data_IF_819123620626
#
_entry.id   IF_819123620626
#
_cell.length_a   1.000
_cell.length_b   1.000
_cell.length_c   1.000
_cell.angle_alpha   90.00
_cell.angle_beta   90.00
_cell.angle_gamma   90.00
#
_symmetry.space_group_name_H-M   'P 1'
#
loop_
_entity.id
_entity.type
_entity.pdbx_description
1 polymer ?
#
# COMPACT_ATOMS: atom_id res chain seq x y z
N UNK A 1 -10.84 3.88 -12.97
CA UNK A 1 -11.56 2.90 -12.96
C UNK A 1 -11.84 2.44 -11.33
N UNK A 2 -13.34 1.79 -11.26
CA UNK A 2 -13.49 1.54 -10.14
C UNK A 2 -12.93 0.49 -9.13
N UNK A 3 -12.41 0.77 -8.06
CA UNK A 3 -11.83 -0.27 -7.32
C UNK A 3 -12.69 -1.55 -6.79
N UNK A 4 -13.25 -2.24 -6.72
CA UNK A 4 -13.68 -3.31 -6.71
C UNK A 4 -12.79 -4.37 -5.26
N UNK A 5 -13.78 -3.20 -4.14
CA UNK A 5 -13.13 -4.20 -2.92
C UNK A 5 -14.02 -5.40 -2.20
N UNK A 6 -13.41 -6.03 -2.16
CA UNK A 6 -14.01 -7.38 -1.27
C UNK A 6 -14.94 -6.25 -0.03
N UNK A 7 -16.16 -6.91 0.24
CA UNK A 7 -17.21 -6.16 1.21
C UNK A 7 -16.67 -6.53 2.67
N UNK A 8 -15.48 -7.42 2.98
CA UNK A 8 -14.97 -7.68 4.09
C UNK A 8 -13.23 -6.87 4.37
N UNK A 9 -12.96 -6.02 3.38
CA UNK A 9 -12.22 -5.63 3.72
C UNK A 9 -11.87 -4.28 4.38
N UNK A 10 -11.08 -4.06 5.39
CA UNK A 10 -11.60 -2.72 6.37
C UNK A 10 -10.76 -1.54 5.85
N UNK A 11 -11.37 -0.18 6.18
CA UNK A 11 -11.32 1.17 5.81
C UNK A 11 -10.79 1.49 7.05
N UNK A 12 -9.56 2.36 6.43
CA UNK A 12 -9.20 3.48 7.62
C UNK A 12 -9.30 4.55 7.19
N UNK A 13 -9.59 5.71 8.18
CA UNK A 13 -10.26 7.25 7.79
C UNK A 13 -9.47 7.93 7.94
N UNK A 14 -9.31 9.10 7.13
CA UNK A 14 -8.37 10.36 7.28
C UNK A 14 -9.36 11.23 7.30
N UNK A 15 -9.22 11.81 8.51
CA UNK A 15 -9.52 13.08 9.28
C UNK A 15 -8.76 14.41 8.70
N UNK A 16 -9.27 14.73 7.92
CA UNK A 16 -8.34 16.54 7.32
C UNK A 16 -8.28 17.00 8.38
N UNK A 17 -9.52 17.95 8.91
CA UNK A 17 -9.74 18.80 10.16
C UNK A 17 -8.77 18.76 10.72
N UNK A 18 -8.98 17.62 11.57
CA UNK A 18 -7.89 17.14 12.55
C UNK A 18 -6.23 16.42 12.13
N UNK A 19 -5.91 16.19 10.32
CA UNK A 19 -5.09 15.84 10.07
C UNK A 19 -4.58 14.56 10.18
N UNK A 20 -5.43 13.73 10.99
CA UNK A 20 -4.88 12.66 11.45
C UNK A 20 -5.42 11.07 10.28
N UNK A 21 -4.48 10.02 10.66
CA UNK A 21 -4.98 8.92 9.97
C UNK A 21 -5.06 7.83 10.52
N UNK A 22 -6.35 6.94 10.31
CA UNK A 22 -6.66 5.74 11.44
C UNK A 22 -5.42 4.59 10.65
N UNK A 23 -4.90 3.90 11.91
CA UNK A 23 -3.54 3.01 11.89
C UNK A 23 -4.62 1.43 11.93
N UNK A 24 -3.82 0.16 10.65
CA UNK A 24 -4.11 -0.96 11.36
C UNK A 24 -3.15 -1.26 12.01
N UNK A 25 -3.52 -2.83 12.75
CA UNK A 25 -2.89 -3.18 13.51
C UNK A 25 -0.93 -3.72 12.85
N UNK A 26 -1.27 -3.84 11.77
CA UNK A 26 -0.01 -3.81 11.21
C UNK A 26 0.01 -3.72 9.75
N UNK A 27 0.94 -2.92 9.26
CA UNK A 27 0.93 -2.64 7.98
C UNK A 27 1.27 -3.99 7.03
N UNK A 28 2.04 -4.56 7.40
CA UNK A 28 2.61 -6.02 6.52
C UNK A 28 3.57 -6.87 7.23
N UNK A 29 4.19 -7.63 6.91
CA UNK A 29 5.09 -8.43 7.50
C UNK A 29 6.81 -7.96 6.93
N UNK A 30 7.58 -8.10 7.35
CA UNK A 30 9.40 -7.79 6.75
C UNK A 30 9.38 -8.74 5.65
N UNK A 31 9.79 -7.54 4.34
CA UNK A 31 10.20 -8.30 3.48
C UNK A 31 8.93 -8.79 2.59
N UNK A 32 7.73 -9.31 2.60
CA UNK A 32 6.79 -8.73 2.12
C UNK A 32 6.81 -7.59 0.81
N UNK A 33 6.18 -7.84 -0.26
CA UNK A 33 6.17 -6.92 -1.50
C UNK A 33 4.98 -6.84 -2.11
N UNK A 34 3.78 -6.20 -2.09
CA UNK A 34 2.50 -5.76 -2.41
C UNK A 34 1.74 -6.87 -1.88
N UNK A 35 2.03 -7.70 -1.11
CA UNK A 35 1.02 -8.38 -0.42
C UNK A 35 -0.32 -8.01 0.41
N UNK A 36 -0.01 -6.77 0.91
CA UNK A 36 -1.10 -6.13 1.32
C UNK A 36 -1.03 -4.90 0.53
N UNK A 37 -2.67 -4.19 0.38
CA UNK A 37 -3.32 -3.62 -0.01
C UNK A 37 -3.86 -3.05 0.92
N UNK A 38 -3.75 -1.74 1.41
CA UNK A 38 -4.73 -0.41 2.54
C UNK A 38 -5.37 -0.15 1.56
N UNK A 39 -6.61 0.50 2.17
CA UNK A 39 -7.62 0.77 1.25
C UNK A 39 -7.71 2.59 2.53
N UNK A 40 -7.55 3.63 2.43
CA UNK A 40 -7.98 4.07 3.35
C UNK A 40 -9.30 5.50 2.44
N UNK A 41 -10.23 5.82 3.35
CA UNK A 41 -10.58 6.92 2.89
C UNK A 41 -10.97 8.45 3.68
N UNK A 42 -11.22 9.34 2.87
CA UNK A 42 -10.85 10.73 2.77
C UNK A 42 -12.13 11.54 2.03
N UNK A 43 -12.45 12.56 3.00
CA UNK A 43 -13.26 13.11 2.10
C UNK A 43 -12.80 14.17 1.08
N UNK A 44 -13.44 13.79 -0.17
CA UNK A 44 -12.98 14.39 -1.38
C UNK A 44 -12.82 16.03 -1.67
N UNK A 45 -13.47 16.34 -0.96
CA UNK A 45 -13.38 17.94 -0.59
C UNK A 45 -13.06 18.77 0.12
N UNK A 46 -12.19 19.17 0.20
CA UNK A 46 -11.43 20.05 1.27
C UNK A 46 -11.27 21.55 0.82
N UNK A 47 -11.32 22.85 2.00
CA UNK A 47 -11.66 23.85 1.69
C UNK A 47 -11.66 24.58 0.47
N UNK A 48 -12.55 23.91 0.07
CA UNK A 48 -13.39 24.28 -1.38
C UNK A 48 -12.47 23.45 -2.72
N UNK A 49 -11.45 22.53 -2.25
CA UNK A 49 -10.65 22.30 -2.98
C UNK A 49 -11.14 20.37 -3.57
N UNK A 50 -11.28 20.66 -4.72
CA UNK A 50 -11.42 18.73 -5.01
C UNK A 50 -10.42 18.19 -4.95
N UNK A 51 -10.01 17.27 -3.95
CA UNK A 51 -8.81 16.62 -3.93
C UNK A 51 -8.33 15.71 -5.02
N UNK A 52 -9.92 15.35 -5.64
CA UNK A 52 -9.76 13.96 -6.55
C UNK A 52 -8.50 14.88 -7.77
N UNK A 53 -8.67 15.97 -8.12
CA UNK A 53 -7.80 16.96 -9.08
C UNK A 53 -5.93 17.16 -8.43
N UNK A 54 -6.20 16.91 -7.47
CA UNK A 54 -4.63 16.54 -6.78
C UNK A 54 -3.96 15.43 -7.23
N UNK A 55 -2.49 15.31 -7.17
CA UNK A 55 -1.51 14.23 -7.07
C UNK A 55 -1.25 14.13 -5.55
N UNK A 56 -1.34 12.58 -5.25
CA UNK A 56 -1.43 12.17 -3.62
C UNK A 56 -0.51 11.44 -3.41
N UNK A 57 0.93 11.53 -2.69
CA UNK A 57 1.70 10.56 -2.60
C UNK A 57 2.14 10.50 -1.05
N UNK A 58 2.51 9.11 -0.70
CA UNK A 58 2.73 8.68 0.59
C UNK A 58 4.07 8.86 0.83
N UNK A 59 4.01 9.72 1.47
CA UNK A 59 5.91 9.85 2.28
C UNK A 59 6.06 9.00 3.45
N UNK A 60 7.17 7.95 3.74
CA UNK A 60 7.16 7.18 4.84
C UNK A 60 8.71 7.01 5.19
N UNK A 61 9.23 6.94 6.08
CA UNK A 61 10.12 6.57 6.88
C UNK A 61 10.49 4.78 7.26
N UNK A 62 10.82 3.89 6.71
CA UNK A 62 10.64 2.25 7.12
C UNK A 62 11.49 2.18 8.35
N UNK A 63 11.22 1.53 8.81
CA UNK A 63 11.74 0.83 10.38
C UNK A 63 13.21 0.53 10.29
N UNK A 64 14.25 0.46 9.25
CA UNK A 64 15.82 1.32 8.88
C UNK A 64 16.06 2.67 9.12
N UNK A 65 14.99 3.49 8.98
CA UNK A 65 15.25 5.07 9.06
C UNK A 65 15.51 5.54 7.67
N UNK A 66 15.23 4.97 6.38
CA UNK A 66 14.99 5.00 5.18
C UNK A 66 14.10 5.57 4.78
N UNK A 67 14.38 7.32 4.49
CA UNK A 67 12.69 8.00 3.81
C UNK A 67 12.25 7.61 2.11
N UNK A 68 11.25 7.14 1.63
CA UNK A 68 10.81 6.65 0.47
C UNK A 68 9.41 7.20 0.44
N UNK A 69 9.34 7.42 -0.75
CA UNK A 69 7.59 8.06 -1.23
C UNK A 69 7.27 7.16 -1.71
N UNK A 70 5.71 6.86 -1.87
CA UNK A 70 4.90 5.65 -3.01
C UNK A 70 3.81 6.80 -3.62
N UNK A 71 3.97 6.83 -4.27
CA UNK A 71 2.90 8.18 -5.60
C UNK A 71 1.61 6.67 -5.91
N UNK A 72 0.30 7.42 -5.31
CA UNK A 72 -0.76 6.85 -6.00
C UNK A 72 -1.10 6.87 -7.04
N UNK A 73 -1.57 5.38 -7.35
CA UNK A 73 -1.43 5.30 -8.94
C UNK A 73 -2.94 6.18 -9.28
N UNK A 74 -4.02 6.34 -8.62
CA UNK A 74 -5.61 6.46 -8.51
C UNK A 74 -6.27 6.55 -7.34
N UNK A 75 -7.41 7.61 -7.62
CA UNK A 75 -8.77 7.32 -6.32
C UNK A 75 -9.73 7.08 -7.08
N UNK A 76 -10.28 5.99 -6.52
CA UNK A 76 -11.84 5.29 -6.12
C UNK A 76 -12.39 6.98 -5.98
N UNK A 77 -13.18 7.30 -6.69
CA UNK A 77 -14.39 8.30 -6.38
C UNK A 77 -15.90 8.13 -6.67
N UNK A 78 -15.82 6.86 -6.88
CA UNK A 78 -17.55 6.27 -7.49
C UNK A 78 -17.78 5.19 -6.91
N UNK A 79 -17.31 4.64 -5.42
CA UNK A 79 -17.92 3.77 -4.79
C UNK A 79 -18.34 4.69 -3.52
N UNK A 80 -18.11 5.74 -3.22
CA UNK A 80 -18.14 6.60 -2.14
C UNK A 80 -19.03 7.81 -2.10
N UNK A 81 -19.52 7.76 -3.49
CA UNK A 81 -19.96 9.13 -4.13
C UNK A 81 -21.29 9.74 -3.43
N UNK A 82 -21.49 9.89 -2.08
CA UNK A 82 -22.93 10.56 -1.38
C UNK A 82 -22.79 11.59 -1.61
N UNK A 83 -23.99 12.53 -2.37
CA UNK A 83 -23.90 13.81 -3.10
C UNK A 83 -23.78 14.63 -1.79
N UNK A 84 -24.31 14.40 -0.33
CA UNK A 84 -24.32 15.10 0.40
C UNK A 84 -22.87 15.02 0.79
N UNK A 85 -21.72 13.61 1.08
CA UNK A 85 -20.54 13.71 1.91
C UNK A 85 -19.89 12.66 0.65
N UNK A 86 -19.18 13.36 -0.52
CA UNK A 86 -18.80 12.31 -1.14
C UNK A 86 -17.56 12.18 -1.10
N UNK A 87 -16.95 11.30 -1.37
CA UNK A 87 -15.76 10.80 -0.34
C UNK A 87 -14.29 10.28 -1.37
N UNK A 88 -13.09 9.86 -1.68
CA UNK A 88 -12.40 8.97 -2.27
C UNK A 88 -11.41 8.18 -1.55
N UNK A 89 -11.39 6.98 -2.19
CA UNK A 89 -10.70 5.53 -1.54
C UNK A 89 -9.00 6.24 -2.03
N UNK A 90 -8.17 5.67 -1.24
CA UNK A 90 -7.18 5.98 -1.32
C UNK A 90 -6.20 4.63 -1.30
N UNK A 91 -5.70 3.62 -2.52
CA UNK A 91 -4.91 2.35 -2.19
C UNK A 91 -3.45 2.94 -1.97
N UNK A 92 -3.14 2.00 -0.75
CA UNK A 92 -1.73 2.09 -0.61
C UNK A 92 -1.37 0.50 -0.29
N UNK A 93 -0.44 -0.05 -1.74
CA UNK A 93 -0.21 -1.30 -2.32
C UNK A 93 1.16 -1.59 -1.17
N UNK A 94 1.27 -2.08 -0.26
CA UNK A 94 2.48 -1.83 0.48
C UNK A 94 3.81 -2.73 -0.28
N UNK A 95 4.64 -1.61 -0.47
CA UNK A 95 6.09 -2.57 -1.22
C UNK A 95 6.70 -2.42 -0.45
N UNK A 96 8.21 -3.42 -0.89
CA UNK A 96 9.11 -4.17 -0.37
C UNK A 96 10.36 -3.07 0.00
N UNK A 97 10.25 -1.96 -0.04
CA UNK A 97 10.81 -0.66 0.69
C UNK A 97 10.45 -0.53 2.22
N UNK A 98 8.68 -0.44 2.04
CA UNK A 98 7.88 -0.21 3.65
C UNK A 98 8.33 -0.93 4.36
N UNK A 99 8.23 -2.22 4.05
CA UNK A 99 8.77 -3.82 4.50
C UNK A 99 10.34 -4.44 4.68
N UNK A 100 10.97 -3.56 4.03
CA UNK A 100 12.58 -3.96 4.73
C UNK A 100 12.62 -4.27 5.98
N UNK A 101 12.52 -3.65 6.43
CA UNK A 101 12.45 -3.98 7.99
C UNK A 101 11.32 -3.67 9.19
N UNK A 102 11.36 -5.20 9.84
CA UNK A 102 10.78 -5.10 11.11
C UNK A 102 10.73 -4.00 12.00
N UNK A 103 9.29 -3.45 12.23
CA UNK A 103 9.39 -2.06 13.45
C UNK A 103 8.41 -1.05 13.11
N UNK A 104 8.50 0.28 13.81
CA UNK A 104 7.49 1.17 13.05
C UNK A 104 8.05 1.89 11.84
N UNK A 105 7.34 1.92 10.88
CA UNK A 105 7.20 2.86 9.27
C UNK A 105 6.32 4.14 10.40
N UNK A 106 7.03 5.40 10.06
CA UNK A 106 6.41 6.76 9.56
C UNK A 106 5.56 6.75 8.72
N UNK A 107 4.68 7.47 8.32
CA UNK A 107 4.07 7.69 7.39
C UNK A 107 3.24 9.26 7.09
N UNK A 108 2.82 9.64 6.16
CA UNK A 108 2.20 10.76 5.75
C UNK A 108 1.34 10.39 4.76
N UNK A 109 0.37 10.89 4.50
CA UNK A 109 -0.36 11.43 3.13
C UNK A 109 0.08 12.90 2.86
N UNK A 110 0.12 13.10 1.49
CA UNK A 110 0.35 14.59 0.85
C UNK A 110 0.03 14.53 0.04
N UNK A 111 -1.38 15.65 -0.45
CA UNK A 111 -1.93 16.03 -1.47
C UNK A 111 -1.43 17.50 -2.21
N UNK A 112 -0.89 17.41 -3.18
CA UNK A 112 -0.35 18.68 -3.68
C UNK A 112 -1.07 19.09 -5.15
N UNK A 113 -0.54 19.86 -5.67
CA UNK A 113 -0.61 20.43 -7.28
C UNK A 113 1.26 21.27 -7.60
N UNK A 114 1.68 21.05 -8.60
CA UNK A 114 2.61 22.25 -8.99
C UNK A 114 1.95 22.48 -10.20
N UNK A 115 2.63 24.03 -10.05
CA UNK A 115 2.62 24.55 -11.21
C UNK A 115 3.34 24.14 -12.48
N UNK A 116 2.94 24.69 -13.56
CA UNK A 116 3.80 23.82 -14.92
C UNK A 116 4.83 25.13 -14.83
N UNK A 117 6.26 24.76 -14.81
CA UNK A 117 7.42 25.00 -15.50
C UNK A 117 7.30 25.71 -16.85
N UNK A 118 7.56 27.03 -16.87
CA UNK A 118 7.66 27.68 -18.29
C UNK A 118 8.97 28.01 -18.23
N UNK A 119 9.73 28.21 -17.51
CA UNK A 119 11.12 29.24 -17.60
C UNK A 119 11.94 28.39 -16.35
N UNK A 120 13.12 28.50 -16.69
CA UNK A 120 14.26 28.04 -16.13
C UNK A 120 14.52 28.86 -14.50
N UNK A 121 13.67 29.90 -14.63
CA UNK A 121 14.20 31.31 -13.83
C UNK A 121 13.22 31.23 -12.41
N UNK A 122 12.03 30.18 -12.84
CA UNK A 122 10.97 29.87 -11.84
C UNK A 122 10.67 28.22 -11.58
N UNK A 123 11.22 27.95 -11.01
CA UNK A 123 11.28 26.31 -10.63
C UNK A 123 9.65 26.17 -10.26
N UNK A 124 9.32 24.87 -10.34
CA UNK A 124 8.19 24.27 -9.86
C UNK A 124 8.15 24.75 -8.13
N UNK A 125 6.82 25.24 -8.14
CA UNK A 125 6.74 25.12 -6.61
C UNK A 125 5.26 24.70 -6.34
N UNK A 126 4.50 24.63 -5.35
CA UNK A 126 3.57 23.93 -5.21
C UNK A 126 2.47 25.09 -5.15
N UNK A 127 1.20 25.06 -5.81
CA UNK A 127 0.18 26.19 -6.02
C UNK A 127 -1.12 25.81 -5.07
N UNK A 128 -1.08 23.96 -4.49
CA UNK A 128 -1.50 23.65 -3.09
C UNK A 128 -0.92 22.70 -2.74
N UNK A 129 -0.79 22.20 -1.35
CA UNK A 129 -0.29 21.37 -0.43
C UNK A 129 -0.60 21.06 0.55
N UNK A 130 -1.18 19.83 1.02
CA UNK A 130 -1.77 19.39 2.05
C UNK A 130 -1.62 18.15 2.79
N UNK A 131 -0.41 18.18 3.58
CA UNK A 131 0.22 17.20 4.47
C UNK A 131 -0.81 16.41 5.78
N UNK A 132 -0.88 15.57 6.12
CA UNK A 132 -1.79 14.51 7.53
C UNK A 132 -0.39 14.59 7.94
N UNK A 133 -0.61 14.74 9.57
CA UNK A 133 0.48 14.47 10.46
C UNK A 133 1.08 13.43 10.45
N UNK A 134 2.48 13.18 10.32
CA UNK A 134 3.39 11.77 10.48
C UNK A 134 2.52 10.83 11.54
N UNK A 135 2.18 9.43 11.21
CA UNK A 135 1.41 8.66 11.77
C UNK A 135 2.55 7.39 11.77
N UNK A 136 2.66 6.48 13.04
CA UNK A 136 3.38 5.40 12.58
C UNK A 136 2.61 3.69 12.37
N UNK A 137 2.78 3.47 11.47
CA UNK A 137 1.96 1.54 11.65
C UNK A 137 2.92 0.84 11.75
N UNK A 138 2.87 -0.51 12.12
CA UNK A 138 4.17 -1.56 12.15
C UNK A 138 4.38 -2.87 11.03
N UNK A 139 5.21 -3.03 11.12
CA UNK A 139 5.50 -4.08 10.13
C UNK A 139 6.13 -5.33 11.10
N UNK A 140 5.45 -6.08 11.04
CA UNK A 140 5.75 -7.84 11.80
C UNK A 140 7.39 -7.96 11.33
N UNK A 141 7.85 -9.07 12.43
CA UNK A 141 9.28 -9.77 11.97
C UNK A 141 8.30 -10.64 11.37
N UNK A 142 9.64 -11.48 10.20
CA UNK A 142 8.96 -12.51 9.64
C UNK A 142 10.43 -13.45 9.58
N UNK A 143 10.29 -14.62 8.92
CA UNK A 143 11.11 -15.21 8.73
C UNK A 143 12.22 -15.19 7.42
N UNK A 144 13.35 -15.34 7.82
CA UNK A 144 14.74 -15.11 6.89
C UNK A 144 14.83 -15.78 5.77
N UNK A 145 14.59 -15.46 4.07
CA UNK A 145 14.03 -16.30 3.39
C UNK A 145 15.22 -17.20 2.81
N UNK A 146 16.65 -16.52 3.65
CA UNK A 146 17.82 -16.96 3.47
C UNK A 146 18.40 -18.38 4.34
N UNK A 147 17.29 -18.49 5.43
CA UNK A 147 17.39 -19.57 6.34
C UNK A 147 16.51 -20.61 5.33
N UNK A 148 15.79 -20.51 4.84
CA UNK A 148 14.87 -21.34 4.25
C UNK A 148 15.79 -21.81 3.25
N UNK A 149 16.27 -21.10 1.97
CA UNK A 149 17.13 -21.29 1.09
C UNK A 149 18.51 -22.43 1.67
N UNK A 150 19.47 -21.85 2.25
CA UNK A 150 20.19 -22.94 3.57
C UNK A 150 19.91 -23.89 3.34
N UNK A 151 18.63 -24.13 4.15
CA UNK A 151 18.40 -25.44 4.82
C UNK A 151 18.03 -26.27 3.53
N UNK A 152 18.26 -26.13 2.33
CA UNK A 152 17.36 -27.11 1.21
C UNK A 152 16.39 -27.77 1.54
N UNK A 153 15.02 -26.63 2.36
CA UNK A 153 13.67 -27.28 2.99
C UNK A 153 13.10 -27.18 1.42
N UNK A 154 13.15 -26.18 1.46
CA UNK A 154 12.02 -25.87 -0.67
C UNK A 154 12.23 -26.61 -1.59
N UNK A 155 13.45 -27.15 -2.12
CA UNK A 155 13.91 -28.16 -2.60
C UNK A 155 13.48 -29.36 -2.39
N UNK A 156 13.87 -30.07 -0.98
CA UNK A 156 13.27 -31.22 -0.48
C UNK A 156 11.50 -31.10 -0.82
N UNK A 157 11.04 -30.04 -0.61
CA UNK A 157 9.59 -30.21 -0.19
C UNK A 157 9.04 -30.51 -1.86
N UNK A 158 9.77 -29.35 -2.93
CA UNK A 158 9.29 -29.68 -4.15
C UNK A 158 9.68 -30.83 -4.74
N UNK A 159 10.40 -31.60 -4.40
CA UNK A 159 11.03 -33.15 -4.86
C UNK A 159 9.84 -34.00 -4.37
N UNK A 160 9.72 -33.97 -3.31
CA UNK A 160 8.54 -34.55 -2.56
C UNK A 160 7.18 -34.54 -3.36
N UNK A 161 6.64 -33.06 -3.93
CA UNK A 161 5.37 -32.71 -4.59
C UNK A 161 5.65 -33.36 -5.77
N UNK A 162 6.86 -33.19 -5.97
CA UNK A 162 6.56 -33.79 -7.90
C UNK A 162 6.93 -35.04 -7.84
N UNK A 163 7.44 -36.18 -7.03
CA UNK A 163 7.42 -37.86 -6.90
C UNK A 163 5.80 -37.98 -6.54
N UNK A 164 4.96 -37.15 -5.41
CA UNK A 164 3.10 -37.61 -5.80
C UNK A 164 2.84 -37.33 -6.62
N UNK A 165 2.95 -35.88 -7.30
CA UNK A 165 2.48 -36.16 -8.77
C UNK A 165 2.76 -36.98 -9.68
N UNK A 166 3.79 -37.63 -9.64
CA UNK A 166 4.22 -38.65 -10.60
C UNK A 166 3.41 -39.96 -10.29
N UNK A 167 3.60 -40.45 -8.71
CA UNK A 167 2.95 -41.68 -8.17
C UNK A 167 1.56 -41.30 -8.60
N UNK A 168 0.46 -40.69 -8.52
CA UNK A 168 -1.03 -40.09 -8.94
C UNK A 168 -0.74 -40.66 -10.42
N UNK A 169 -0.60 -39.86 -11.29
CA UNK A 169 -0.28 -40.25 -12.59
C UNK A 169 0.08 -41.33 -12.74
N UNK A 170 0.91 -42.31 -12.54
CA UNK A 170 0.85 -44.12 -12.85
C UNK A 170 0.15 -44.89 -12.31
N UNK A 171 -0.77 -44.10 -11.33
CA UNK A 171 -1.90 -45.00 -10.86
C UNK A 171 -3.49 -44.26 -11.89
N UNK A 172 -3.27 -43.56 -12.47
CA UNK A 172 -4.27 -43.04 -12.86
C UNK A 172 -4.49 -43.96 -14.25
N UNK A 173 -3.41 -44.82 -14.89
CA UNK A 173 -3.29 -45.39 -16.44
C UNK A 173 -3.53 -46.98 -15.96
N UNK A 174 -3.38 -46.93 -14.57
CA UNK A 174 -3.58 -48.72 -13.86
C UNK A 174 -5.17 -48.93 -14.26
N UNK A 175 -5.88 -47.62 -13.81
CA UNK A 175 -7.22 -48.07 -13.78
C UNK A 175 -8.29 -47.82 -14.75
N UNK A 176 -7.52 -48.00 -16.31
CA UNK A 176 -8.13 -48.28 -17.45
C UNK A 176 -8.47 -49.86 -18.24
#
# INVERSE_FOLDING_TARGET
>A
MAVLLPSSEPIYKIDLNKRTVETPDFLSVEKEHRAECLYFIVDRFFDNIDLATTTCVIQYINAGGESRVYAVPYYDVTTYNDPNSPKMLIPWAIGGEATKYAGDVTFSFRFYKLNKVLDEKNPRHFTYNLSTRPTKGKVLYGLDIKDLEASNYLADKEEEIYARIAALESLSWIDL
#
